data_IF_910445293525
#
_entry.id   IF_910445293525
#
_cell.length_a   1.000
_cell.length_b   1.000
_cell.length_c   1.000
_cell.angle_alpha   90.00
_cell.angle_beta   90.00
_cell.angle_gamma   90.00
#
_symmetry.space_group_name_H-M   'P 1'
#
loop_
_entity.id
_entity.type
_entity.pdbx_description
1 polymer ?
#
# COMPACT_ATOMS: atom_id res chain seq x y z
N UNK A 1 26.59 -2.11 47.97
CA UNK A 1 25.79 -2.67 46.49
C UNK A 1 26.06 -1.82 45.06
N UNK A 2 26.67 -2.26 44.13
CA UNK A 2 26.16 -1.13 43.25
C UNK A 2 24.67 -1.79 42.34
N UNK A 3 24.06 -0.19 41.92
CA UNK A 3 22.92 -0.61 41.65
C UNK A 3 22.95 -0.54 39.75
N UNK A 4 22.76 -2.05 39.34
CA UNK A 4 23.20 -1.32 37.72
C UNK A 4 21.39 -0.95 36.90
N UNK A 5 21.46 0.08 36.14
CA UNK A 5 20.47 0.40 36.01
C UNK A 5 20.13 0.39 34.25
N UNK A 6 19.20 -0.70 33.91
CA UNK A 6 19.37 -0.80 32.13
C UNK A 6 18.67 0.00 31.58
N UNK A 7 19.22 0.73 30.94
CA UNK A 7 18.29 1.35 30.17
C UNK A 7 17.61 1.30 28.91
N UNK A 8 16.63 0.75 29.09
CA UNK A 8 16.38 -0.02 27.66
C UNK A 8 16.12 1.61 26.57
N UNK A 9 16.94 1.92 25.22
CA UNK A 9 16.16 2.59 24.37
C UNK A 9 15.41 2.71 23.05
N UNK A 10 14.48 2.52 23.09
CA UNK A 10 13.40 2.05 21.96
C UNK A 10 14.48 2.41 20.74
N UNK A 11 14.29 1.91 19.41
CA UNK A 11 14.83 2.27 18.46
C UNK A 11 13.46 2.88 17.82
N UNK A 12 14.05 4.19 17.26
CA UNK A 12 12.86 4.94 16.18
C UNK A 12 13.04 4.30 14.99
N UNK A 13 12.05 4.41 14.33
CA UNK A 13 11.76 4.06 12.73
C UNK A 13 10.74 5.06 11.98
N UNK A 14 10.91 4.70 10.65
CA UNK A 14 10.15 6.01 9.88
C UNK A 14 9.25 5.15 8.97
N UNK A 15 8.30 5.30 9.06
CA UNK A 15 7.05 4.40 8.44
C UNK A 15 6.42 5.41 7.08
N UNK A 16 6.74 4.74 5.83
CA UNK A 16 6.55 5.67 4.43
C UNK A 16 4.77 5.17 3.91
N UNK A 17 4.53 6.35 4.01
CA UNK A 17 3.17 5.65 3.25
C UNK A 17 2.92 6.38 1.81
N UNK A 18 2.08 5.38 0.90
CA UNK A 18 2.46 5.79 -0.41
C UNK A 18 0.77 5.65 -0.57
N UNK A 19 0.07 6.84 -1.70
CA UNK A 19 -0.94 6.81 -2.35
C UNK A 19 -0.47 6.89 -3.88
N UNK A 20 -1.93 5.95 -4.67
CA UNK A 20 -1.86 5.57 -5.99
C UNK A 20 -3.14 6.59 -6.27
N UNK A 21 -3.10 7.56 -7.34
CA UNK A 21 -4.67 7.88 -7.95
C UNK A 21 -4.28 7.02 -9.34
N UNK A 22 -5.64 6.32 -9.25
CA UNK A 22 -5.57 5.91 -10.67
C UNK A 22 -6.93 6.64 -11.09
N UNK A 23 -7.32 6.97 -13.02
CA UNK A 23 -7.92 7.40 -13.71
C UNK A 23 -8.12 8.94 -13.20
N UNK A 24 -7.59 9.34 -12.59
CA UNK A 24 -6.93 11.01 -12.21
C UNK A 24 -6.43 11.64 -13.28
N UNK A 25 -6.54 11.18 -14.53
CA UNK A 25 -5.36 12.04 -15.47
C UNK A 25 -5.59 13.49 -15.86
N UNK A 26 -4.84 14.57 -15.51
CA UNK A 26 -4.85 16.07 -16.07
C UNK A 26 -5.73 16.58 -14.82
N UNK A 27 -6.80 15.96 -13.72
CA UNK A 27 -8.15 16.37 -13.32
C UNK A 27 -6.80 16.84 -11.49
N UNK A 28 -7.69 17.94 -11.07
CA UNK A 28 -7.38 17.87 -9.80
C UNK A 28 -7.85 17.23 -8.43
N UNK A 29 -6.70 17.05 -7.90
CA UNK A 29 -6.71 15.55 -7.13
C UNK A 29 -7.69 15.94 -5.77
N UNK A 30 -7.96 14.66 -5.09
CA UNK A 30 -8.97 15.09 -4.08
C UNK A 30 -7.80 15.38 -3.03
N UNK A 31 -8.48 15.98 -1.51
CA UNK A 31 -8.03 15.62 -0.56
C UNK A 31 -8.10 15.15 0.19
N UNK A 32 -7.06 14.07 0.60
CA UNK A 32 -7.37 13.21 1.55
C UNK A 32 -6.65 12.90 3.20
N UNK A 33 -7.42 12.79 4.08
CA UNK A 33 -6.97 12.93 5.19
C UNK A 33 -6.76 11.63 5.88
N UNK A 34 -5.36 11.38 6.44
CA UNK A 34 -5.05 10.05 6.81
C UNK A 34 -4.71 10.02 8.14
N UNK A 35 -4.71 9.01 8.92
CA UNK A 35 -4.24 8.78 10.39
C UNK A 35 -3.37 7.34 10.53
N UNK A 36 -2.44 7.62 11.15
CA UNK A 36 -1.66 6.44 11.68
C UNK A 36 -2.20 5.82 12.54
N UNK A 37 -2.37 4.34 12.30
CA UNK A 37 -2.87 3.18 13.39
C UNK A 37 -1.13 2.41 14.30
N UNK A 38 -1.07 2.60 15.58
CA UNK A 38 -0.17 1.30 16.01
C UNK A 38 -1.02 0.24 16.74
N UNK A 39 -1.12 -0.76 16.50
CA UNK A 39 -1.62 -2.34 17.37
C UNK A 39 -3.48 -2.09 16.87
N UNK A 40 -3.34 -1.31 15.59
CA UNK A 40 -4.81 -0.96 15.03
C UNK A 40 -5.51 0.17 16.04
N UNK A 41 -4.64 0.90 17.03
CA UNK A 41 -5.53 1.96 17.79
C UNK A 41 -4.68 3.26 17.19
N UNK A 42 -5.56 4.30 16.66
CA UNK A 42 -5.21 5.68 16.88
C UNK A 42 -4.59 6.03 17.07
N UNK A 43 -3.54 6.87 16.64
CA UNK A 43 -2.27 7.55 17.00
C UNK A 43 -1.91 8.79 16.06
N UNK A 44 -1.12 9.65 16.76
CA UNK A 44 -0.94 10.86 16.51
C UNK A 44 -2.20 11.55 15.94
N UNK A 45 -1.55 12.61 15.19
CA UNK A 45 -2.71 13.69 14.26
C UNK A 45 -3.12 13.24 13.08
N UNK A 46 -4.53 13.83 12.48
CA UNK A 46 -4.51 13.48 11.35
C UNK A 46 -3.88 14.18 10.33
N UNK A 47 -3.24 13.53 9.13
CA UNK A 47 -2.32 14.72 8.39
C UNK A 47 -3.49 14.57 7.07
N UNK A 48 -3.22 15.89 6.62
CA UNK A 48 -4.30 16.25 5.04
C UNK A 48 -3.32 16.41 4.07
N UNK A 49 -3.71 15.13 2.75
CA UNK A 49 -2.90 15.20 1.81
C UNK A 49 -3.59 15.96 0.55
N UNK A 50 -2.95 16.93 -0.12
CA UNK A 50 -3.50 17.80 -1.03
C UNK A 50 -2.66 17.11 -2.43
N UNK A 51 -2.79 16.26 -2.76
CA UNK A 51 -2.40 15.51 -3.92
C UNK A 51 -1.11 15.28 -4.32
N UNK A 52 -0.48 15.20 -2.75
CA UNK A 52 0.85 14.02 -3.07
C UNK A 52 0.82 13.04 -3.12
N UNK A 53 1.83 12.17 -3.49
CA UNK A 53 1.54 10.82 -3.61
C UNK A 53 2.10 9.75 -2.58
N UNK A 54 3.27 10.50 -1.34
CA UNK A 54 3.78 9.94 0.08
C UNK A 54 3.50 10.73 0.58
N UNK A 55 3.52 10.22 1.92
CA UNK A 55 4.00 10.60 3.08
C UNK A 55 4.56 9.67 3.81
N UNK A 56 5.46 10.25 5.13
CA UNK A 56 6.51 9.66 5.64
C UNK A 56 6.43 10.18 7.16
N UNK A 57 5.79 9.10 8.34
CA UNK A 57 6.08 9.34 9.71
C UNK A 57 7.03 8.93 10.40
N UNK A 58 7.87 9.82 10.94
CA UNK A 58 9.13 9.99 11.50
C UNK A 58 9.12 9.54 13.00
N UNK A 59 10.26 9.10 13.10
CA UNK A 59 10.32 9.00 14.48
C UNK A 59 9.63 8.22 15.81
N UNK A 60 8.80 6.90 14.69
CA UNK A 60 8.19 6.66 15.75
C UNK A 60 8.87 5.02 16.83
N UNK A 61 8.26 4.87 18.12
CA UNK A 61 8.64 3.70 17.97
C UNK A 61 8.59 2.51 17.80
N UNK A 62 9.83 1.85 17.45
CA UNK A 62 9.96 0.27 16.90
C UNK A 62 9.09 -0.80 17.71
N UNK A 63 9.28 -0.70 19.14
CA UNK A 63 8.91 -1.91 19.79
C UNK A 63 8.12 -1.27 21.35
N UNK A 64 7.42 -1.73 21.95
CA UNK A 64 6.77 -1.14 23.50
C UNK A 64 7.86 -1.71 24.26
N UNK A 65 7.75 -0.96 25.68
CA UNK A 65 8.29 -1.37 26.70
C UNK A 65 9.15 -2.95 27.17
N UNK A 66 8.63 -3.58 26.82
CA UNK A 66 8.50 -5.31 26.65
C UNK A 66 9.72 -5.97 25.42
N UNK A 67 9.90 -4.95 24.65
CA UNK A 67 10.36 -5.40 23.36
C UNK A 67 9.45 -5.88 22.39
N UNK A 68 8.01 -5.91 22.66
CA UNK A 68 7.22 -6.11 21.06
C UNK A 68 7.60 -5.40 20.06
N UNK A 69 7.22 -5.83 19.14
CA UNK A 69 7.45 -4.81 17.74
C UNK A 69 5.84 -4.34 17.49
N UNK A 70 6.36 -3.02 17.76
CA UNK A 70 4.69 -2.26 16.87
C UNK A 70 4.27 -2.61 15.51
N UNK A 71 3.07 -3.06 15.32
CA UNK A 71 2.15 -3.05 14.24
C UNK A 71 1.85 -1.63 13.47
N UNK A 72 2.36 -1.30 12.77
CA UNK A 72 1.91 0.10 11.70
C UNK A 72 0.99 0.10 10.52
N UNK A 73 -0.22 0.73 10.82
CA UNK A 73 -0.99 0.82 9.60
C UNK A 73 -1.62 2.43 9.55
N UNK A 74 -2.31 2.49 8.16
CA UNK A 74 -2.80 3.84 7.72
C UNK A 74 -4.15 3.99 7.69
N UNK A 75 -4.92 4.61 7.77
CA UNK A 75 -6.56 4.64 7.59
C UNK A 75 -6.67 5.73 6.70
N UNK A 76 -7.33 6.05 5.53
CA UNK A 76 -8.39 7.20 5.14
C UNK A 76 -9.05 7.56 6.57
N UNK A 77 -9.45 8.65 6.78
CA UNK A 77 -10.49 9.86 7.81
C UNK A 77 -11.54 10.12 6.94
N UNK A 78 -12.62 9.67 6.89
CA UNK A 78 -14.13 10.32 6.03
C UNK A 78 -13.93 9.43 4.28
N UNK A 79 -14.81 10.17 3.88
CA UNK A 79 -14.89 9.32 2.28
C UNK A 79 -14.00 10.06 1.14
N UNK A 80 -13.93 9.76 0.47
CA UNK A 80 -13.63 10.78 -1.14
C UNK A 80 -14.59 10.65 -1.62
N UNK A 81 -15.37 11.52 -2.56
CA UNK A 81 -16.20 11.65 -3.20
C UNK A 81 -15.68 11.44 -4.37
N UNK A 82 -16.49 10.27 -5.09
CA UNK A 82 -15.81 10.19 -6.74
C UNK A 82 -14.81 9.36 -6.53
N UNK A 83 -14.20 8.78 -5.79
CA UNK A 83 -13.06 7.57 -5.58
C UNK A 83 -13.97 6.16 -4.67
N UNK A 84 -13.14 5.07 -5.35
CA UNK A 84 -12.96 3.77 -4.64
C UNK A 84 -11.90 3.60 -4.01
N UNK A 85 -11.76 3.78 -2.37
CA UNK A 85 -10.87 3.17 -1.98
C UNK A 85 -10.75 1.64 -1.51
N UNK A 86 -8.94 1.18 -1.74
CA UNK A 86 -8.45 0.18 -1.76
C UNK A 86 -7.10 0.17 -0.70
N UNK A 87 -7.05 -0.42 0.29
CA UNK A 87 -5.87 -0.76 0.58
C UNK A 87 -4.90 -1.66 0.63
N UNK A 88 -3.68 -1.47 0.71
CA UNK A 88 -2.48 -2.83 0.50
C UNK A 88 -2.94 -4.08 1.48
N UNK A 89 -2.45 -5.08 1.55
CA UNK A 89 -2.56 -5.95 2.70
C UNK A 89 -1.43 -5.59 3.73
N UNK A 90 -0.24 -4.86 3.41
CA UNK A 90 0.56 -4.54 4.49
C UNK A 90 -0.25 -3.10 4.87
N UNK A 91 -1.31 -2.27 4.91
CA UNK A 91 -2.10 -1.41 5.23
C UNK A 91 -1.06 0.30 5.36
N UNK A 92 -0.50 0.13 4.73
CA UNK A 92 0.55 1.13 3.66
C UNK A 92 0.57 2.02 2.28
N UNK A 93 -0.48 1.45 1.78
CA UNK A 93 -0.61 1.80 0.45
C UNK A 93 -2.09 1.99 0.54
N UNK A 94 -2.44 2.92 -0.57
CA UNK A 94 -3.67 3.20 -0.89
C UNK A 94 -3.79 3.24 -1.98
N UNK A 95 -4.96 3.14 -2.65
CA UNK A 95 -5.26 3.06 -3.97
C UNK A 95 -6.39 3.72 -4.12
N UNK A 96 -6.61 4.91 -4.86
CA UNK A 96 -7.83 5.95 -5.26
C UNK A 96 -7.93 5.94 -6.55
N UNK A 97 -9.17 5.25 -6.50
CA UNK A 97 -9.59 4.66 -7.79
C UNK A 97 -10.82 5.83 -8.47
N UNK A 98 -11.06 6.30 -9.46
CA UNK A 98 -11.96 7.41 -9.86
C UNK A 98 -13.07 6.37 -10.17
N UNK A 99 -14.26 6.70 -9.70
CA UNK A 99 -15.54 6.27 -9.87
C UNK A 99 -15.97 6.20 -11.36
N UNK A 100 -15.48 5.28 -12.57
CA UNK A 100 -16.12 5.83 -14.12
C UNK A 100 -17.53 5.30 -13.77
N UNK A 101 -18.40 6.66 -14.56
CA UNK A 101 -19.71 6.40 -14.06
C UNK A 101 -20.16 4.94 -14.82
N UNK A 102 -21.54 4.52 -14.24
CA UNK A 102 -21.86 2.88 -14.68
C UNK A 102 -21.81 2.81 -16.68
N UNK A 103 -20.97 2.03 -16.62
CA UNK A 103 -21.27 1.44 -18.19
C UNK A 103 -19.57 1.38 -18.82
N UNK A 104 -18.13 1.57 -18.43
CA UNK A 104 -17.31 1.49 -19.42
C UNK A 104 -16.46 0.24 -17.97
N UNK A 105 -16.13 -0.92 -17.85
CA UNK A 105 -15.60 -1.66 -17.71
C UNK A 105 -13.91 -1.84 -18.14
N UNK A 106 -13.13 -2.06 -17.59
CA UNK A 106 -11.91 -2.00 -18.68
C UNK A 106 -11.43 -3.62 -18.10
N UNK A 107 -11.71 -4.61 -19.04
CA UNK A 107 -11.23 -6.39 -18.66
C UNK A 107 -9.65 -6.09 -18.64
N UNK A 108 -9.05 -6.89 -17.33
CA UNK A 108 -7.70 -7.27 -17.61
C UNK A 108 -7.58 -8.52 -18.40
N UNK A 109 -6.61 -8.28 -19.80
CA UNK A 109 -6.78 -9.25 -20.63
C UNK A 109 -6.79 -10.50 -19.90
N UNK A 110 -7.63 -11.73 -19.72
CA UNK A 110 -7.89 -12.81 -19.31
C UNK A 110 -8.98 -12.74 -18.22
N UNK A 111 -9.82 -12.03 -17.50
CA UNK A 111 -10.64 -12.15 -16.34
C UNK A 111 -12.19 -12.35 -17.08
N UNK A 112 -13.08 -13.55 -16.92
CA UNK A 112 -14.27 -13.78 -17.16
C UNK A 112 -15.36 -12.33 -16.28
N UNK A 113 -16.54 -12.41 -17.14
CA UNK A 113 -17.15 -11.31 -17.45
C UNK A 113 -17.77 -10.52 -16.42
N UNK A 114 -17.20 -10.90 -15.33
CA UNK A 114 -18.15 -10.25 -14.15
C UNK A 114 -17.55 -9.79 -12.76
N UNK A 115 -15.87 -10.04 -13.18
CA UNK A 115 -15.11 -9.76 -11.87
C UNK A 115 -15.00 -8.15 -11.80
N UNK A 116 -15.24 -7.76 -10.55
CA UNK A 116 -15.46 -6.34 -10.51
C UNK A 116 -13.52 -5.53 -10.53
N UNK A 117 -13.93 -3.96 -11.23
CA UNK A 117 -12.50 -3.49 -11.19
C UNK A 117 -11.60 -3.75 -9.98
N UNK A 118 -12.30 -3.48 -8.86
CA UNK A 118 -11.89 -3.78 -7.47
C UNK A 118 -10.84 -4.65 -6.99
N UNK A 119 -12.20 -6.15 -7.41
CA UNK A 119 -11.08 -7.68 -7.44
C UNK A 119 -9.82 -7.89 -8.03
N UNK A 120 -9.83 -7.13 -9.09
CA UNK A 120 -8.61 -7.32 -10.07
C UNK A 120 -7.65 -6.59 -9.76
N UNK A 121 -7.78 -5.43 -9.18
CA UNK A 121 -6.70 -4.60 -8.93
C UNK A 121 -6.11 -4.89 -7.33
N UNK A 122 -7.00 -5.39 -6.68
CA UNK A 122 -6.40 -6.17 -5.35
C UNK A 122 -5.68 -7.67 -5.75
N UNK A 123 -5.96 -8.61 -6.97
CA UNK A 123 -4.94 -9.44 -7.22
C UNK A 123 -3.84 -9.40 -7.63
N UNK A 124 -3.95 -7.95 -9.03
CA UNK A 124 -2.51 -7.11 -9.32
C UNK A 124 -1.78 -7.12 -7.79
N UNK A 125 -1.96 -6.53 -6.76
CA UNK A 125 -1.09 -6.08 -5.43
C UNK A 125 -0.66 -7.36 -4.97
N UNK A 126 -1.43 -8.52 -4.76
CA UNK A 126 -1.45 -9.62 -3.87
C UNK A 126 -0.36 -10.36 -4.88
N UNK A 127 -0.64 -10.23 -6.20
CA UNK A 127 0.39 -11.81 -7.20
C UNK A 127 1.44 -10.43 -7.75
N UNK A 128 1.70 -9.42 -7.74
CA UNK A 128 2.93 -8.32 -8.16
C UNK A 128 4.34 -8.83 -7.50
N UNK A 129 4.35 -9.49 -6.53
CA UNK A 129 5.84 -9.95 -5.92
C UNK A 129 5.83 -11.12 -6.47
N UNK A 130 5.12 -12.21 -6.17
CA UNK A 130 4.93 -13.45 -7.04
C UNK A 130 5.42 -13.93 -8.71
N UNK A 131 4.88 -13.07 -8.82
CA UNK A 131 4.73 -12.83 -10.64
C UNK A 131 6.26 -12.57 -10.96
N UNK A 132 6.66 -11.37 -10.22
CA UNK A 132 7.97 -10.78 -10.73
C UNK A 132 9.10 -11.48 -10.86
N UNK A 133 8.79 -12.52 -9.40
CA UNK A 133 10.48 -13.13 -9.27
C UNK A 133 9.86 -14.94 -10.54
N UNK A 134 8.47 -15.09 -11.09
CA UNK A 134 8.39 -15.85 -12.11
C UNK A 134 8.38 -15.24 -13.48
N UNK A 135 8.42 -14.15 -13.80
CA UNK A 135 8.68 -13.91 -15.02
C UNK A 135 10.14 -13.56 -15.33
N UNK A 136 11.07 -12.85 -14.23
CA UNK A 136 12.24 -13.41 -14.46
C UNK A 136 12.78 -14.96 -14.77
N UNK A 137 12.06 -15.55 -14.27
CA UNK A 137 12.46 -16.85 -13.78
C UNK A 137 12.51 -17.05 -15.89
N UNK A 138 10.90 -17.26 -16.22
CA UNK A 138 10.63 -17.44 -17.30
C UNK A 138 11.28 -16.80 -18.75
N UNK A 139 11.97 -15.30 -18.73
CA UNK A 139 12.38 -14.65 -19.78
C UNK A 139 14.19 -14.89 -19.76
N UNK A 140 14.59 -16.02 -18.56
CA UNK A 140 15.99 -16.87 -18.90
C UNK A 140 15.76 -17.94 -19.27
N UNK A 141 14.67 -18.71 -20.22
CA UNK A 141 14.53 -20.19 -20.30
C UNK A 141 14.30 -20.14 -21.59
N UNK A 142 13.69 -18.68 -22.39
CA UNK A 142 13.71 -18.86 -23.75
C UNK A 142 14.60 -19.13 -24.59
N UNK A 143 15.91 -19.14 -24.09
CA UNK A 143 17.34 -19.29 -24.85
C UNK A 143 17.90 -20.64 -24.61
N UNK A 144 16.88 -21.90 -24.90
CA UNK A 144 17.29 -23.54 -24.64
C UNK A 144 16.79 -24.26 -25.76
N UNK A 145 17.79 -24.03 -26.64
CA UNK A 145 18.25 -25.13 -27.98
C UNK A 145 16.57 -25.24 -28.89
N UNK A 146 17.38 -25.10 -29.91
CA UNK A 146 16.56 -25.88 -30.97
C UNK A 146 16.77 -25.77 -32.43
N UNK A 147 17.56 -24.65 -33.03
CA UNK A 147 17.61 -24.21 -34.41
C UNK A 147 19.25 -25.00 -35.13
N UNK A 148 18.43 -26.37 -35.46
CA UNK A 148 19.61 -27.05 -36.31
C UNK A 148 18.87 -26.59 -37.80
N UNK A 149 19.64 -26.04 -38.78
CA UNK A 149 19.02 -25.78 -40.75
C UNK A 149 18.88 -27.65 -40.86
#
# INVERSE_FOLDING_TARGET
>A
KAVVVLNYIVKKIDVPFKLVYQGANGEEKPKVSIRLLRDGKPVGDIVTLNGEYEYLFKGLDETDQNGNIYEYKVEIVGEIPGYEVTMSPSGKTIILTKKIEKGKFLPYAGAEKNVGVSTLLILMIGYGLKAFKAQKKINTVTNIRGIKR
#
